data_IF_852545923871
#
_entry.id   IF_852545923871
#
_cell.length_a   1.000
_cell.length_b   1.000
_cell.length_c   1.000
_cell.angle_alpha   90.00
_cell.angle_beta   90.00
_cell.angle_gamma   90.00
#
_symmetry.space_group_name_H-M   'P 1'
#
loop_
_entity.id
_entity.type
_entity.pdbx_description
1 polymer ?
#
# COMPACT_ATOMS: atom_id res chain seq x y z
N UNK A 1 5.88 2.46 13.48
CA UNK A 1 7.09 2.89 13.42
C UNK A 1 7.14 3.97 12.38
N UNK A 2 7.98 4.71 13.27
CA UNK A 2 8.76 6.11 12.59
C UNK A 2 8.51 6.48 11.15
N UNK A 3 9.87 5.53 10.42
CA UNK A 3 10.20 5.05 9.21
C UNK A 3 8.76 5.21 8.41
N UNK A 4 8.33 4.32 8.20
CA UNK A 4 6.37 3.69 7.97
C UNK A 4 5.75 4.96 7.69
N UNK A 5 5.45 5.55 9.00
CA UNK A 5 4.41 7.03 9.29
C UNK A 5 5.18 8.08 8.58
N UNK A 6 6.25 8.47 8.32
CA UNK A 6 7.07 9.73 7.47
C UNK A 6 7.15 9.26 5.82
N UNK A 7 7.14 7.71 5.66
CA UNK A 7 6.61 7.49 4.29
C UNK A 7 5.26 7.35 3.75
N UNK A 8 4.32 7.38 4.59
CA UNK A 8 2.56 7.88 4.17
C UNK A 8 2.63 8.87 3.71
N UNK A 9 3.15 10.19 5.00
CA UNK A 9 2.87 11.15 5.02
C UNK A 9 3.79 11.99 4.37
N UNK A 10 4.99 11.45 3.30
CA UNK A 10 5.89 11.97 2.57
C UNK A 10 5.16 13.05 1.10
N UNK A 11 5.78 14.57 1.65
CA UNK A 11 4.84 15.11 0.55
C UNK A 11 4.84 14.76 -0.92
N UNK A 12 3.32 15.59 -1.69
CA UNK A 12 2.17 15.83 -1.27
C UNK A 12 1.49 15.17 -0.38
N UNK A 13 1.14 15.43 1.13
CA UNK A 13 1.02 14.92 2.05
C UNK A 13 -0.88 14.47 2.07
N UNK A 14 -1.36 15.63 1.21
CA UNK A 14 -2.77 15.24 0.74
C UNK A 14 -2.91 13.85 0.64
N UNK A 15 -2.19 12.98 -0.28
CA UNK A 15 -2.40 11.98 -0.89
C UNK A 15 -1.40 10.62 0.13
N UNK A 16 -1.96 10.78 1.78
CA UNK A 16 -1.53 10.21 2.85
C UNK A 16 -2.66 8.68 2.58
N UNK A 17 -3.90 9.19 1.92
CA UNK A 17 -4.86 8.38 2.16
C UNK A 17 -5.20 7.05 1.28
N UNK A 18 -3.77 7.61 0.42
CA UNK A 18 -4.10 5.95 -0.62
C UNK A 18 -3.01 4.58 0.13
N UNK A 19 -2.27 5.39 1.13
CA UNK A 19 -1.13 4.33 1.35
C UNK A 19 -2.12 3.60 2.90
N UNK A 20 -2.95 4.84 3.86
CA UNK A 20 -4.15 3.83 4.68
C UNK A 20 -4.91 2.98 4.19
N UNK A 21 -5.18 3.73 2.68
CA UNK A 21 -6.25 2.56 2.23
C UNK A 21 -5.33 0.99 1.59
N UNK A 22 -4.26 1.57 0.96
CA UNK A 22 -3.57 0.20 0.58
C UNK A 22 -3.21 -0.84 1.62
N UNK A 23 -2.89 0.21 2.66
CA UNK A 23 -2.89 -1.18 4.08
C UNK A 23 -3.82 -1.90 4.64
N UNK A 24 -4.98 -1.04 4.61
CA UNK A 24 -6.38 -1.80 4.57
C UNK A 24 -6.35 -2.99 3.81
N UNK A 25 -6.59 -2.41 2.61
CA UNK A 25 -6.72 -3.52 1.17
C UNK A 25 -5.63 -5.04 1.92
N UNK A 26 -4.66 -4.55 1.88
CA UNK A 26 -3.47 -5.70 2.60
C UNK A 26 -3.79 -6.43 3.57
N UNK A 27 -4.53 -5.97 4.43
CA UNK A 27 -4.30 -6.56 6.08
C UNK A 27 -6.17 -7.00 5.35
N UNK A 28 -6.80 -6.95 4.54
CA UNK A 28 -8.07 -7.82 4.67
C UNK A 28 -9.29 -7.21 5.15
N UNK A 29 -9.00 -5.56 5.76
CA UNK A 29 -9.87 -4.33 6.13
C UNK A 29 -11.09 -3.94 5.42
N UNK A 30 -11.01 -4.10 3.72
CA UNK A 30 -11.09 -4.20 2.59
C UNK A 30 -11.13 -5.48 1.34
N UNK A 31 -11.80 -5.28 0.91
CA UNK A 31 -11.68 -6.36 -0.78
C UNK A 31 -10.64 -5.89 -1.76
N UNK A 32 -11.28 -4.47 -2.18
CA UNK A 32 -10.57 -3.71 -3.21
C UNK A 32 -9.70 -2.67 -2.41
N UNK A 33 -9.01 -2.20 -3.66
CA UNK A 33 -7.94 -0.98 -3.56
C UNK A 33 -8.49 0.13 -4.15
N UNK A 34 -9.65 0.89 -4.16
CA UNK A 34 -10.11 1.85 -4.24
C UNK A 34 -10.14 3.53 -3.25
N UNK A 35 -10.23 4.62 -3.91
CA UNK A 35 -9.64 5.34 -3.01
C UNK A 35 -11.11 6.53 -3.67
N UNK A 36 -11.74 7.18 -2.58
CA UNK A 36 -12.69 8.24 -2.81
C UNK A 36 -12.08 9.23 -3.86
N UNK A 37 -12.71 9.40 -4.90
CA UNK A 37 -11.77 10.73 -5.82
C UNK A 37 -10.83 9.75 -6.51
N UNK A 38 -10.97 8.51 -6.42
CA UNK A 38 -10.18 7.73 -7.95
C UNK A 38 -8.66 8.25 -7.44
N UNK A 39 -8.51 8.05 -6.04
CA UNK A 39 -6.65 8.53 -5.50
C UNK A 39 -6.05 7.64 -5.27
N UNK A 40 -6.41 6.22 -5.93
CA UNK A 40 -5.79 4.65 -6.00
C UNK A 40 -4.61 5.02 -6.51
N UNK A 41 -4.51 6.09 -7.52
CA UNK A 41 -3.28 6.05 -8.61
C UNK A 41 -2.33 7.23 -7.80
N UNK A 42 -2.63 7.97 -6.98
CA UNK A 42 -2.20 9.22 -6.40
C UNK A 42 -0.85 9.20 -5.83
N UNK A 43 0.00 8.06 -5.67
CA UNK A 43 1.08 7.31 -5.26
C UNK A 43 1.43 6.12 -6.60
N UNK A 44 2.69 6.75 -6.21
CA UNK A 44 3.63 5.71 -7.50
C UNK A 44 3.90 4.29 -7.30
N UNK A 45 4.02 3.70 -7.79
CA UNK A 45 4.22 1.59 -8.00
C UNK A 45 5.14 2.00 -6.82
N UNK A 46 6.62 2.54 -7.00
CA UNK A 46 7.47 2.58 -5.95
C UNK A 46 7.42 2.85 -4.92
N UNK A 47 6.39 3.95 -4.77
CA UNK A 47 5.55 4.41 -3.41
C UNK A 47 5.15 3.20 -2.53
N UNK A 48 3.78 2.46 -3.24
CA UNK A 48 3.62 1.74 -2.68
C UNK A 48 4.47 0.03 -2.70
N UNK A 49 5.37 -0.34 -3.16
CA UNK A 49 6.72 -1.18 -2.46
C UNK A 49 7.16 -1.21 -1.73
N UNK A 50 7.63 0.06 -1.84
CA UNK A 50 8.72 0.38 -0.31
C UNK A 50 7.55 0.61 0.77
N UNK A 51 6.19 1.46 0.69
CA UNK A 51 5.35 1.27 1.77
C UNK A 51 4.82 -0.23 2.41
N UNK A 52 4.93 -1.24 1.19
CA UNK A 52 4.43 -2.99 1.26
C UNK A 52 6.04 -3.35 2.40
N UNK A 53 7.01 -3.25 1.96
CA UNK A 53 8.32 -3.46 2.52
C UNK A 53 8.25 -2.86 4.20
N UNK A 54 8.30 -1.54 4.27
CA UNK A 54 8.02 -0.84 5.97
C UNK A 54 7.24 -1.32 6.57
N UNK A 55 5.94 -1.76 6.16
CA UNK A 55 4.61 -2.43 6.87
C UNK A 55 5.30 -3.76 7.24
N UNK A 56 5.88 -4.37 6.31
CA UNK A 56 6.49 -5.92 6.57
C UNK A 56 7.58 -5.64 7.96
N UNK A 57 8.85 -4.78 7.69
CA UNK A 57 9.63 -4.64 8.36
C UNK A 57 8.84 -4.19 10.43
N UNK A 58 7.48 -3.66 10.04
CA UNK A 58 7.12 -2.94 11.48
C UNK A 58 5.71 -3.75 11.39
N UNK A 59 6.00 -5.59 11.49
CA UNK A 59 5.06 -6.73 11.62
C UNK A 59 3.55 -6.03 11.52
N UNK A 60 3.02 -5.49 10.68
CA UNK A 60 1.45 -5.12 10.35
C UNK A 60 0.92 -5.79 9.53
N UNK A 61 1.21 -7.11 9.10
CA UNK A 61 0.42 -7.91 8.45
C UNK A 61 0.09 -8.89 9.04
N UNK A 62 -1.12 -8.84 9.33
CA UNK A 62 -1.74 -10.37 10.08
C UNK A 62 -1.39 -11.85 9.25
N UNK A 63 -1.82 -11.64 7.59
CA UNK A 63 -1.66 -12.46 7.19
C UNK A 63 -0.61 -11.86 6.06
N UNK A 64 0.85 -12.50 6.19
CA UNK A 64 2.03 -11.82 5.63
C UNK A 64 1.45 -12.78 4.06
N UNK A 65 1.53 -13.91 4.07
CA UNK A 65 1.15 -14.92 2.76
C UNK A 65 -0.09 -14.40 1.97
N UNK A 66 -1.38 -13.79 2.77
CA UNK A 66 -2.37 -13.33 1.62
C UNK A 66 -2.01 -11.96 1.55
N UNK A 67 -1.18 -11.22 2.41
CA UNK A 67 -0.33 -9.52 2.17
C UNK A 67 0.38 -9.43 0.93
N UNK A 68 1.29 -10.89 1.11
CA UNK A 68 1.92 -10.41 -0.36
C UNK A 68 0.93 -10.82 -2.00
N UNK A 69 0.43 -11.74 -1.60
CA UNK A 69 -0.52 -12.25 -2.33
C UNK A 69 -1.42 -10.93 -3.29
N UNK A 70 -1.81 -10.36 -2.18
CA UNK A 70 -2.64 -9.03 -3.01
C UNK A 70 -1.53 -7.68 -3.15
N UNK A 71 -0.80 -7.82 -2.71
CA UNK A 71 0.63 -7.16 -3.22
C UNK A 71 0.99 -7.02 -4.87
N UNK A 72 1.12 -8.30 -4.81
CA UNK A 72 1.75 -9.14 -6.67
C UNK A 72 -0.02 -8.93 -7.11
N UNK A 73 -0.96 -8.42 -7.10
CA UNK A 73 -1.97 -8.36 -8.17
C UNK A 73 -1.72 -6.66 -8.63
N UNK A 74 -1.44 -6.04 -6.90
CA UNK A 74 -1.49 -4.45 -7.53
C UNK A 74 -0.30 -4.32 -8.10
N UNK A 75 0.77 -4.61 -8.59
CA UNK A 75 1.97 -4.72 -9.00
C UNK A 75 1.54 -5.69 -10.63
N UNK A 76 1.46 -6.11 -10.76
CA UNK A 76 0.30 -6.87 -12.02
C UNK A 76 -0.56 -5.86 -12.46
N UNK A 77 -1.34 -5.15 -11.97
CA UNK A 77 -2.23 -4.12 -12.67
C UNK A 77 -1.13 -3.22 -13.08
N UNK A 78 -0.26 -2.83 -12.33
CA UNK A 78 1.08 -1.90 -13.30
C UNK A 78 2.00 -2.13 -14.24
N UNK A 79 2.03 -3.78 -14.37
CA UNK A 79 2.63 -4.24 -15.18
C UNK A 79 3.88 -4.73 -14.60
N UNK A 80 4.03 -5.58 -13.70
CA UNK A 80 5.34 -5.53 -13.01
C UNK A 80 5.09 -7.41 -12.93
N UNK A 81 6.03 -8.17 -12.68
CA UNK A 81 6.15 -9.72 -12.12
C UNK A 81 4.97 -10.33 -13.66
N UNK A 82 5.04 -9.82 -15.30
CA UNK A 82 4.56 -10.49 -16.01
C UNK A 82 6.09 -11.21 -16.82
#
# INVERSE_FOLDING_TARGET
TLPLSRHIFQAPTQFYKTGIVFLAYLNRHQDHFLVIGGQEGARSTLHLAILFRLADKAGLFRDPEISARRMEYVMAVHGVGV
#
